data_IF_517664196687
#
_entry.id   IF_517664196687
#
_cell.length_a   1.000
_cell.length_b   1.000
_cell.length_c   1.000
_cell.angle_alpha   90.00
_cell.angle_beta   90.00
_cell.angle_gamma   90.00
#
_symmetry.space_group_name_H-M   'P 1'
#
loop_
_entity.id
_entity.type
_entity.pdbx_description
1 polymer ?
#
# COMPACT_ATOMS: atom_id res chain seq x y z
N UNK A 1 0.18 -16.44 -12.83
CA UNK A 1 0.57 -15.91 -11.64
C UNK A 1 1.17 -14.77 -12.02
N UNK A 2 1.14 -13.16 -11.95
CA UNK A 2 2.24 -12.51 -12.01
C UNK A 2 2.56 -11.74 -10.53
N UNK A 3 3.63 -11.47 -10.42
CA UNK A 3 4.13 -11.01 -9.01
C UNK A 3 4.78 -9.45 -9.03
N UNK A 4 4.20 -8.86 -8.80
CA UNK A 4 4.67 -7.29 -8.91
C UNK A 4 5.49 -7.16 -7.11
N UNK A 5 6.63 -6.09 -7.72
CA UNK A 5 7.42 -5.46 -6.40
C UNK A 5 7.46 -4.09 -6.88
N UNK A 6 8.00 -3.43 -5.63
CA UNK A 6 8.21 -1.69 -6.08
C UNK A 6 9.68 -1.60 -6.63
N UNK A 7 10.04 -1.14 -7.09
CA UNK A 7 11.29 -0.45 -7.43
C UNK A 7 12.09 -0.36 -5.77
N UNK A 8 13.46 -0.69 -5.85
CA UNK A 8 14.06 -1.07 -4.94
C UNK A 8 14.94 0.46 -4.06
N UNK A 9 14.37 1.68 -5.53
CA UNK A 9 15.25 3.05 -5.35
C UNK A 9 13.80 3.18 -4.69
N UNK A 10 12.73 3.12 -4.01
CA UNK A 10 11.34 3.71 -3.58
C UNK A 10 11.25 2.42 -2.12
N UNK A 11 11.96 1.84 -1.78
CA UNK A 11 11.56 1.06 -0.29
C UNK A 11 12.12 2.04 0.44
N UNK A 12 13.20 2.99 0.60
CA UNK A 12 12.77 4.07 1.71
C UNK A 12 11.95 5.06 1.83
N UNK A 13 10.62 5.25 0.70
CA UNK A 13 9.50 5.66 0.77
C UNK A 13 8.57 4.80 1.63
N UNK A 14 8.61 3.76 1.29
CA UNK A 14 7.42 2.80 2.69
C UNK A 14 7.81 3.00 4.20
N UNK A 15 9.18 3.43 4.66
CA UNK A 15 9.34 4.30 5.98
C UNK A 15 8.61 5.38 5.91
N UNK A 16 8.28 6.54 5.05
CA UNK A 16 7.74 8.09 5.13
C UNK A 16 5.86 7.38 4.94
N UNK A 17 5.64 6.27 4.40
CA UNK A 17 3.95 6.12 4.17
C UNK A 17 3.73 5.48 5.34
N UNK A 18 4.68 4.49 6.05
CA UNK A 18 4.19 4.00 7.27
C UNK A 18 3.99 4.98 8.22
N UNK A 19 5.74 6.05 8.35
CA UNK A 19 4.57 7.08 9.30
C UNK A 19 3.63 8.09 9.16
N UNK A 20 2.93 8.38 7.86
CA UNK A 20 2.12 9.15 7.35
C UNK A 20 1.07 8.67 7.34
N UNK A 21 0.60 7.03 7.32
CA UNK A 21 -0.75 6.40 7.35
C UNK A 21 -1.12 6.00 8.05
N UNK A 22 0.17 6.09 9.24
CA UNK A 22 0.25 5.15 10.57
C UNK A 22 -0.12 3.45 10.52
N UNK A 23 0.32 2.80 9.26
CA UNK A 23 0.33 1.73 8.63
C UNK A 23 1.29 0.46 9.80
N UNK A 24 1.04 -0.44 9.67
CA UNK A 24 2.44 -1.74 9.64
C UNK A 24 3.39 -1.62 8.48
N UNK A 25 3.99 -2.35 8.57
CA UNK A 25 5.84 -2.56 7.24
C UNK A 25 4.79 -2.93 5.90
N UNK A 26 3.95 -4.08 6.59
CA UNK A 26 3.22 -5.19 5.03
C UNK A 26 2.23 -4.17 4.44
N UNK A 27 1.37 -3.15 5.05
CA UNK A 27 0.63 -2.58 4.62
C UNK A 27 1.13 -1.13 4.18
N UNK A 28 2.09 -0.69 4.51
CA UNK A 28 2.35 0.59 3.49
C UNK A 28 3.30 0.19 2.62
N UNK A 29 4.06 -1.47 2.52
CA UNK A 29 4.16 -1.75 1.11
C UNK A 29 2.93 -1.96 -0.02
N UNK A 30 2.36 -3.12 0.73
CA UNK A 30 0.66 -3.81 -0.21
C UNK A 30 0.42 -1.66 -0.90
N UNK A 31 0.44 -1.00 -0.02
CA UNK A 31 -0.10 0.56 -0.75
C UNK A 31 1.04 0.75 -1.43
N UNK A 32 2.26 1.08 -1.12
CA UNK A 32 3.17 1.44 -2.09
C UNK A 32 3.17 1.11 -3.61
N UNK A 33 2.72 -0.46 -3.33
CA UNK A 33 2.64 -1.50 -4.80
C UNK A 33 1.52 -0.90 -5.40
N UNK A 34 0.59 -0.82 -5.03
CA UNK A 34 -0.94 -0.62 -5.62
C UNK A 34 -0.93 1.35 -5.80
N UNK A 35 -0.50 1.98 -5.14
CA UNK A 35 -0.07 3.82 -5.77
C UNK A 35 0.98 3.48 -7.06
N UNK A 36 2.09 2.97 -7.40
CA UNK A 36 2.97 3.04 -8.23
C UNK A 36 2.37 2.29 -9.02
N UNK A 37 1.65 1.10 -9.14
CA UNK A 37 0.85 0.53 -10.48
C UNK A 37 -0.57 0.62 -10.79
N UNK A 38 -1.07 1.50 -10.19
CA UNK A 38 -1.93 2.28 -10.03
C UNK A 38 -3.19 1.47 -10.39
N UNK A 39 -2.98 0.51 -9.43
CA UNK A 39 -4.30 -0.79 -8.84
C UNK A 39 -4.90 -0.44 -7.39
N UNK A 40 -5.65 -1.49 -7.17
CA UNK A 40 -6.70 -1.64 -6.45
C UNK A 40 -6.13 -2.19 -5.23
N UNK A 41 -6.17 -2.11 -4.10
CA UNK A 41 -6.13 -3.14 -2.84
C UNK A 41 -7.80 -3.74 -2.49
N UNK A 42 -7.56 -4.95 -2.61
CA UNK A 42 -8.66 -5.87 -2.04
C UNK A 42 -8.30 -6.69 -0.86
N UNK A 43 -8.91 -6.01 0.40
CA UNK A 43 -8.72 -6.26 1.69
C UNK A 43 -9.82 -6.32 2.68
N UNK A 44 -9.35 -7.41 3.63
CA UNK A 44 -10.44 -7.52 4.84
C UNK A 44 -9.77 -6.49 5.88
N UNK A 45 -8.50 -6.08 6.04
CA UNK A 45 -8.17 -5.54 6.71
C UNK A 45 -8.49 -3.85 7.01
N UNK A 46 -8.95 -3.56 8.00
CA UNK A 46 -9.37 -1.89 8.28
C UNK A 46 -8.72 -0.76 8.48
N UNK A 47 -7.11 -1.24 8.50
CA UNK A 47 -6.69 -0.15 8.46
C UNK A 47 -6.33 0.58 7.45
N UNK A 48 -6.56 -0.21 6.46
CA UNK A 48 -6.71 0.96 5.12
C UNK A 48 -7.88 1.79 5.16
N UNK A 49 -9.00 1.51 5.88
CA UNK A 49 -10.15 2.30 6.33
C UNK A 49 -10.08 4.08 6.25
N UNK A 50 -9.17 4.61 6.42
CA UNK A 50 -8.40 5.63 6.18
C UNK A 50 -7.71 6.45 5.81
N UNK A 51 -7.50 5.38 4.28
CA UNK A 51 -6.60 5.70 3.15
C UNK A 51 -7.21 6.43 2.06
N UNK A 52 -7.43 7.64 1.67
CA UNK A 52 -8.35 7.96 0.23
C UNK A 52 -7.84 8.26 -0.71
N UNK A 53 -6.17 8.19 -1.31
CA UNK A 53 -5.32 8.25 -2.36
C UNK A 53 -5.39 6.81 -3.09
N UNK A 54 -5.52 5.78 -2.67
CA UNK A 54 -6.10 4.66 -3.26
C UNK A 54 -6.85 3.98 -3.34
N UNK A 55 -7.33 3.17 -4.46
CA UNK A 55 -8.88 2.29 -4.36
C UNK A 55 -8.76 1.08 -3.63
N UNK A 56 -9.39 1.06 -2.80
CA UNK A 56 -9.79 0.16 -1.71
C UNK A 56 -10.77 -0.53 -1.50
N UNK A 57 -10.76 -1.80 -1.86
CA UNK A 57 -12.30 -2.74 -2.08
C UNK A 57 -11.60 -3.70 -0.60
N UNK A 58 -12.81 -3.38 0.40
CA UNK A 58 -13.10 -4.60 1.61
C UNK A 58 -14.16 -5.38 1.11
N UNK A 59 -13.82 -6.94 1.84
CA UNK A 59 -14.49 -7.92 1.31
C UNK A 59 -14.96 -7.87 3.02
#
# INVERSE_FOLDING_TARGET
>A
MQLLSLPTKLYREIVNVKKSLNLDFDDAYQYSIAKYHELKVVTMDRDFGRIKDVNILFL
#
